data_IF_993303770144
#
_entry.id   IF_993303770144
#
_cell.length_a   1.000
_cell.length_b   1.000
_cell.length_c   1.000
_cell.angle_alpha   90.00
_cell.angle_beta   90.00
_cell.angle_gamma   90.00
#
_symmetry.space_group_name_H-M   'P 1'
#
loop_
_entity.id
_entity.type
_entity.pdbx_description
1 polymer ?
#
# COMPACT_ATOMS: atom_id res chain seq x y z
N UNK A 1 8.15 7.07 -9.11
CA UNK A 1 8.19 5.23 -8.99
C UNK A 1 6.94 4.91 -8.66
N UNK A 2 6.01 4.40 -9.81
CA UNK A 2 4.34 4.80 -9.93
C UNK A 2 3.81 3.69 -9.39
N UNK A 3 4.21 2.94 -8.08
CA UNK A 3 3.67 1.65 -6.98
C UNK A 3 2.64 1.81 -7.20
N UNK A 4 1.67 3.13 -7.48
CA UNK A 4 0.43 3.14 -6.72
C UNK A 4 -0.31 2.48 -8.20
N UNK A 5 0.02 2.60 -9.27
CA UNK A 5 -0.54 2.20 -10.51
C UNK A 5 -0.62 1.36 -10.64
N UNK A 6 0.94 0.37 -10.46
CA UNK A 6 0.55 -0.93 -10.22
C UNK A 6 0.00 -2.40 -9.42
N UNK A 7 -0.01 -1.28 -7.84
CA UNK A 7 -0.80 -2.05 -6.77
C UNK A 7 -2.20 -1.98 -7.60
N UNK A 8 -2.85 -0.77 -8.22
CA UNK A 8 -4.17 -0.57 -8.78
C UNK A 8 -4.34 -1.66 -9.86
N UNK A 9 -3.95 -2.19 -11.07
CA UNK A 9 -3.79 -2.78 -11.92
C UNK A 9 -3.65 -4.31 -11.55
N UNK A 10 -2.80 -4.55 -10.15
CA UNK A 10 -2.45 -6.19 -9.43
C UNK A 10 -3.84 -6.22 -9.14
N UNK A 11 -4.18 -5.39 -7.80
CA UNK A 11 -5.66 -5.31 -7.53
C UNK A 11 -6.55 -5.30 -8.23
N UNK A 12 -7.26 -5.19 -9.64
CA UNK A 12 -7.90 -5.25 -10.71
C UNK A 12 -7.58 -6.41 -10.75
N UNK A 13 -6.63 -7.10 -11.24
CA UNK A 13 -6.78 -8.78 -11.80
C UNK A 13 -7.22 -9.87 -10.61
N UNK A 14 -7.08 -9.40 -9.38
CA UNK A 14 -6.80 -10.49 -8.32
C UNK A 14 -6.72 -9.72 -6.70
N UNK A 15 -7.50 -9.94 -6.06
CA UNK A 15 -7.06 -9.34 -4.68
C UNK A 15 -6.17 -10.01 -3.87
N UNK A 16 -5.10 -9.01 -3.18
CA UNK A 16 -4.08 -9.87 -2.63
C UNK A 16 -4.49 -10.11 -1.29
N UNK A 17 -3.87 -11.66 -1.47
CA UNK A 17 -4.38 -13.16 -0.60
C UNK A 17 -3.29 -12.52 0.88
N UNK A 18 -2.25 -12.28 0.47
CA UNK A 18 -0.79 -11.73 0.97
C UNK A 18 -0.09 -10.78 1.09
N UNK A 19 0.51 -10.05 2.30
CA UNK A 19 1.47 -9.19 2.09
C UNK A 19 2.90 -9.53 1.04
N UNK A 20 2.98 -11.16 0.94
CA UNK A 20 3.90 -11.60 0.01
C UNK A 20 3.44 -11.57 -1.43
N UNK A 21 2.38 -12.03 -1.40
CA UNK A 21 1.89 -11.49 -2.91
C UNK A 21 1.99 -10.34 -3.71
N UNK A 22 1.20 -8.96 -2.61
CA UNK A 22 1.86 -7.56 -2.90
C UNK A 22 2.95 -7.60 -3.13
N UNK A 23 3.92 -8.02 -2.08
CA UNK A 23 5.58 -7.61 -2.46
C UNK A 23 5.98 -8.25 -3.67
N UNK A 24 5.69 -9.74 -4.25
CA UNK A 24 6.33 -10.12 -5.17
C UNK A 24 5.37 -9.63 -6.92
N UNK A 25 4.31 -9.48 -6.96
CA UNK A 25 3.66 -8.87 -7.56
C UNK A 25 4.02 -7.53 -7.96
N UNK A 26 3.82 -6.32 -7.03
CA UNK A 26 4.32 -5.19 -7.30
C UNK A 26 5.82 -4.85 -7.17
N UNK A 27 6.40 -6.18 -7.10
CA UNK A 27 7.90 -5.39 -7.01
C UNK A 27 8.62 -4.98 -5.67
N UNK A 28 7.54 -4.36 -4.34
CA UNK A 28 7.53 -3.60 -3.31
C UNK A 28 7.92 -3.99 -2.64
N UNK A 29 9.22 -3.78 -2.31
CA UNK A 29 9.96 -4.27 -1.18
C UNK A 29 9.70 -3.14 -0.01
N UNK A 30 9.23 -4.46 1.25
CA UNK A 30 9.17 -3.88 2.42
C UNK A 30 7.70 -3.39 2.56
N UNK A 31 5.98 -4.21 1.83
CA UNK A 31 5.11 -3.30 1.99
C UNK A 31 4.34 -2.98 3.48
N UNK A 32 4.80 -3.71 3.96
CA UNK A 32 4.13 -3.95 6.02
C UNK A 32 5.31 -2.57 6.35
N UNK A 33 6.15 -2.28 5.57
CA UNK A 33 6.85 -1.16 6.78
C UNK A 33 6.37 0.51 5.95
N UNK A 34 6.07 -0.21 4.73
CA UNK A 34 5.95 1.04 3.75
C UNK A 34 4.32 1.79 4.63
N UNK A 35 3.23 0.48 4.48
CA UNK A 35 2.03 0.74 5.12
C UNK A 35 2.16 1.23 6.47
N UNK A 36 3.25 0.20 7.52
CA UNK A 36 3.18 1.31 8.55
C UNK A 36 3.41 2.23 8.77
N UNK A 37 4.73 2.86 8.13
CA UNK A 37 5.40 4.58 7.92
C UNK A 37 4.14 5.09 7.11
N UNK A 38 3.47 4.94 6.06
CA UNK A 38 2.18 5.72 6.18
C UNK A 38 1.08 5.40 7.30
N UNK A 39 0.67 4.46 7.44
CA UNK A 39 -0.25 4.24 8.61
C UNK A 39 0.19 5.52 9.74
N UNK A 40 1.35 5.52 10.41
CA UNK A 40 1.91 6.50 11.01
C UNK A 40 1.81 7.64 10.65
N UNK A 41 2.06 8.28 9.51
CA UNK A 41 1.80 9.19 8.58
C UNK A 41 0.60 9.93 9.03
N UNK A 42 -0.41 8.90 8.41
CA UNK A 42 -1.95 9.04 8.22
C UNK A 42 -2.52 9.66 9.69
N UNK A 43 -1.82 8.87 10.26
CA UNK A 43 -2.61 9.03 12.04
C UNK A 43 -2.12 10.45 12.60
N UNK A 44 -0.33 10.71 12.00
CA UNK A 44 -0.19 11.89 12.47
C UNK A 44 -0.76 13.16 11.72
N UNK A 45 -1.81 13.03 10.92
CA UNK A 45 -2.23 13.70 10.17
C UNK A 45 -1.49 14.48 9.18
N UNK A 46 -0.48 14.26 8.86
CA UNK A 46 0.71 14.67 7.29
C UNK A 46 0.35 14.51 6.06
N UNK A 47 -0.33 13.28 5.86
CA UNK A 47 -0.95 12.69 4.92
C UNK A 47 -2.34 13.58 4.47
N UNK A 48 -2.61 13.54 3.33
CA UNK A 48 -3.58 14.39 2.71
C UNK A 48 -4.62 13.52 2.07
N UNK A 49 -4.37 12.10 2.06
CA UNK A 49 -5.30 11.51 1.58
C UNK A 49 -5.31 10.32 2.61
N UNK A 50 -6.39 10.11 2.93
CA UNK A 50 -6.34 8.22 3.99
C UNK A 50 -6.66 7.26 3.20
N UNK A 51 -5.61 6.50 2.78
CA UNK A 51 -5.75 4.90 2.39
C UNK A 51 -6.08 4.25 3.09
N UNK A 52 -5.67 4.06 4.60
CA UNK A 52 -5.72 2.65 5.07
C UNK A 52 -6.55 3.26 7.02
N UNK A 53 -6.72 4.19 6.65
CA UNK A 53 -7.54 4.86 8.07
C UNK A 53 -8.36 5.54 7.82
N UNK A 54 -9.59 5.13 7.82
CA UNK A 54 -11.07 5.13 7.71
C UNK A 54 -11.26 6.58 8.70
N UNK A 55 -12.22 7.34 8.91
CA UNK A 55 -11.86 8.58 9.86
C UNK A 55 -13.74 7.93 10.11
#
# INVERSE_FOLDING_TARGET
KTYMKTMLEEREKQQFESYLDLQDRVGFKDPVKHISERIIDEISGQSRMNLFVKR
#
